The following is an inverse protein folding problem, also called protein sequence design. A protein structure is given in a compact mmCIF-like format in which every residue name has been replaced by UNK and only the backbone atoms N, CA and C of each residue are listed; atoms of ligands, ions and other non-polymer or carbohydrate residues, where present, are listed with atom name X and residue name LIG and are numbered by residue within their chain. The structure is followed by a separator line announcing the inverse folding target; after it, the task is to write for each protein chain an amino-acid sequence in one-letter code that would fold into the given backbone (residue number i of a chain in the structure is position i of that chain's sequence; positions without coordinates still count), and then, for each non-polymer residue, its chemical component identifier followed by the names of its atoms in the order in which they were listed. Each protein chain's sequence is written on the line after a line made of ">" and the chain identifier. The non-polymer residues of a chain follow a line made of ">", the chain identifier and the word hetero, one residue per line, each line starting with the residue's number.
data_IF_321311307788
#
_entry.id   IF_321311307788
#
_cell.length_a   1.000
_cell.length_b   1.000
_cell.length_c   1.000
_cell.angle_alpha   90.00
_cell.angle_beta   90.00
_cell.angle_gamma   90.00
#
_symmetry.space_group_name_H-M   'P 1'
#
loop_
_entity.id
_entity.type
_entity.pdbx_description
1 polymer ?
#
# COMPACT_ATOMS: atom_id res chain seq x y z
N UNK A 1 -11.83 14.59 -19.27
CA UNK A 1 -12.07 13.08 -17.95
C UNK A 1 -10.98 13.16 -17.05
N UNK A 2 -11.88 13.47 -15.98
CA UNK A 2 -10.92 12.67 -14.96
C UNK A 2 -10.90 11.44 -14.49
N UNK A 3 -9.53 10.28 -15.33
CA UNK A 3 -9.18 9.66 -15.03
C UNK A 3 -9.20 8.98 -13.92
N UNK A 4 -8.69 9.77 -13.21
CA UNK A 4 -7.81 9.99 -11.75
C UNK A 4 -9.18 9.50 -10.65
N UNK A 5 -10.27 9.29 -11.04
CA UNK A 5 -11.76 8.64 -10.53
C UNK A 5 -12.25 7.59 -10.90
N UNK A 6 -11.38 6.92 -11.79
CA UNK A 6 -11.80 5.61 -12.44
C UNK A 6 -10.96 4.27 -11.50
N UNK A 7 -11.34 3.13 -11.36
CA UNK A 7 -11.09 1.88 -10.93
C UNK A 7 -9.60 1.64 -11.61
N UNK A 8 -8.54 1.20 -11.10
CA UNK A 8 -7.36 0.85 -12.18
C UNK A 8 -7.96 -0.35 -12.99
N UNK A 9 -8.52 -1.47 -12.27
CA UNK A 9 -9.00 -2.71 -13.29
C UNK A 9 -10.14 -1.75 -15.00
N UNK A 10 -10.71 -0.71 -14.61
CA UNK A 10 -11.18 -0.04 -15.68
C UNK A 10 -10.76 0.82 -16.69
N UNK A 11 -9.39 1.65 -15.76
CA UNK A 11 -8.44 2.14 -16.65
C UNK A 11 -7.96 1.08 -17.39
N UNK A 12 -7.43 -0.17 -17.26
CA UNK A 12 -6.66 -0.92 -18.03
C UNK A 12 -7.92 -1.72 -18.88
N UNK A 13 -8.86 -2.10 -18.90
CA UNK A 13 -10.04 -2.44 -19.65
C UNK A 13 -10.25 -1.25 -20.77
N UNK A 14 -10.07 0.02 -20.54
CA UNK A 14 -10.58 1.54 -21.23
C UNK A 14 -9.48 1.28 -22.36
N UNK A 15 -8.08 1.02 -21.55
CA UNK A 15 -6.45 0.97 -22.17
C UNK A 15 -6.53 0.04 -23.48
N UNK A 16 -6.65 -1.25 -22.99
CA UNK A 16 -6.58 -2.47 -23.91
C UNK A 16 -7.96 -2.65 -24.86
N UNK A 17 -9.14 -1.67 -24.68
CA UNK A 17 -10.38 -1.55 -26.08
C UNK A 17 -9.45 -0.07 -26.74
N UNK A 18 -8.35 0.09 -26.54
CA UNK A 18 -7.97 1.47 -27.33
C UNK A 18 -8.79 2.98 -27.05
N UNK A 19 -9.31 3.08 -26.24
CA UNK A 19 -10.00 4.20 -25.73
C UNK A 19 -9.73 5.18 -25.64
N UNK A 20 -8.40 4.61 -24.59
CA UNK A 20 -7.05 5.96 -24.06
C UNK A 20 -6.01 5.31 -24.24
N UNK A 21 -5.04 5.75 -24.65
CA UNK A 21 -3.25 5.73 -24.23
C UNK A 21 -2.96 5.74 -22.67
N UNK A 22 -2.16 4.90 -22.77
CA UNK A 22 -1.37 5.14 -21.04
C UNK A 22 -0.50 6.50 -21.06
N UNK A 23 -0.27 6.98 -22.30
CA UNK A 23 0.29 8.30 -22.14
C UNK A 23 -0.76 9.56 -21.29
N UNK A 24 -2.08 9.68 -21.72
CA UNK A 24 -3.60 10.22 -21.48
C UNK A 24 -3.62 9.99 -19.76
N UNK A 25 -3.45 8.57 -19.58
CA UNK A 25 -3.42 7.91 -18.12
C UNK A 25 -3.04 8.51 -17.44
N UNK A 26 -1.21 8.04 -17.56
CA UNK A 26 -0.27 9.04 -16.50
C UNK A 26 -0.61 10.59 -16.82
N UNK A 27 -0.25 10.88 -17.77
CA UNK A 27 -0.85 12.90 -17.96
C UNK A 27 -1.48 13.21 -17.21
N UNK A 28 -2.94 12.28 -16.76
CA UNK A 28 -3.99 12.75 -15.98
C UNK A 28 -4.00 12.41 -14.64
N UNK A 29 -3.02 11.92 -13.83
CA UNK A 29 -2.86 11.35 -12.68
C UNK A 29 -1.41 12.28 -12.38
N UNK A 30 -0.77 12.71 -12.96
CA UNK A 30 0.33 14.02 -12.84
C UNK A 30 -0.30 15.20 -12.29
N UNK A 31 -1.38 15.28 -13.62
CA UNK A 31 -1.84 16.81 -13.52
C UNK A 31 -2.20 16.98 -12.03
N UNK A 32 -3.07 15.97 -11.31
CA UNK A 32 -3.77 15.64 -10.38
C UNK A 32 -2.97 15.98 -9.21
N UNK A 33 -1.68 15.11 -9.15
CA UNK A 33 -0.25 15.63 -8.26
C UNK A 33 -0.32 17.07 -8.18
N UNK A 34 0.58 17.75 -9.47
CA UNK A 34 0.43 19.09 -9.37
C UNK A 34 -0.54 19.87 -9.23
N UNK A 35 -1.92 19.02 -9.28
CA UNK A 35 -3.13 20.51 -8.38
C UNK A 35 -3.32 20.92 -6.93
N UNK A 36 -2.92 19.36 -6.12
CA UNK A 36 -3.30 19.21 -4.56
C UNK A 36 -2.21 18.51 -4.07
N UNK A 37 -1.17 18.15 -4.50
CA UNK A 37 0.40 17.36 -3.62
C UNK A 37 0.42 18.37 -2.45
N UNK A 38 0.64 19.84 -2.96
CA UNK A 38 1.39 20.90 -1.86
C UNK A 38 0.51 20.90 -0.33
N UNK A 39 -0.62 20.47 -1.03
CA UNK A 39 -1.57 20.89 0.47
C UNK A 39 -1.78 19.00 1.48
N UNK A 40 -1.57 17.75 0.05
CA UNK A 40 -1.96 16.62 1.06
C UNK A 40 -0.36 16.01 1.59
N UNK A 41 0.90 16.32 0.57
CA UNK A 41 2.32 15.82 0.95
C UNK A 41 1.90 14.17 1.02
N UNK A 42 1.64 13.61 -0.15
CA UNK A 42 1.74 12.45 0.06
C UNK A 42 2.61 11.82 -0.98
N UNK A 43 3.87 12.78 -1.17
CA UNK A 43 4.76 11.82 -2.05
C UNK A 43 5.92 13.03 -1.70
N UNK A 44 7.08 12.09 -1.39
CA UNK A 44 8.31 12.41 -0.51
C UNK A 44 9.49 12.74 -2.40
N UNK A 45 9.23 11.87 -3.32
CA UNK A 45 9.69 11.57 -4.71
C UNK A 45 8.38 11.25 -5.52
N UNK A 46 8.43 12.45 -6.92
CA UNK A 46 7.29 11.80 -8.28
C UNK A 46 8.84 11.99 -9.14
N UNK A 47 8.40 10.71 -9.68
CA UNK A 47 8.63 10.02 -10.94
C UNK A 47 8.37 10.79 -12.32
N UNK A 48 8.14 11.79 -12.49
CA UNK A 48 7.14 12.06 -13.42
C UNK A 48 7.90 12.01 -14.79
N UNK A 49 9.16 12.11 -15.15
CA UNK A 49 10.05 11.45 -16.14
C UNK A 49 10.27 10.34 -16.56
N UNK A 50 10.49 9.24 -15.43
CA UNK A 50 10.86 8.30 -15.32
C UNK A 50 9.05 7.42 -15.93
N UNK A 51 7.81 7.88 -15.35
CA UNK A 51 6.52 7.85 -15.32
C UNK A 51 6.02 8.05 -17.15
N UNK A 52 6.39 9.10 -17.41
CA UNK A 52 6.22 9.09 -18.79
C UNK A 52 6.94 8.72 -19.98
N UNK A 53 7.96 7.84 -19.54
CA UNK A 53 8.99 7.39 -20.76
C UNK A 53 8.43 5.77 -20.65
N UNK A 54 7.72 5.15 -19.08
CA UNK A 54 7.41 4.13 -18.73
C UNK A 54 6.21 3.93 -19.48
N UNK A 55 5.34 5.17 -19.70
CA UNK A 55 3.84 4.58 -20.60
C UNK A 55 4.13 5.22 -22.42
N UNK A 56 5.46 5.89 -23.15
CA UNK A 56 5.19 5.53 -23.82
C UNK A 56 5.82 4.07 -24.38
N UNK A 57 6.73 3.66 -23.22
CA UNK A 57 6.85 2.41 -23.87
C UNK A 57 5.72 1.33 -24.00
N UNK A 58 4.56 1.45 -23.02
CA UNK A 58 3.66 -0.07 -22.93
C UNK A 58 2.77 0.85 -24.23
N UNK A 59 2.73 1.99 -24.48
CA UNK A 59 1.60 2.23 -25.80
C UNK A 59 2.28 2.08 -26.87
N UNK A 60 3.63 2.02 -27.20
CA UNK A 60 4.18 1.21 -28.45
C UNK A 60 4.28 -0.19 -27.98
N UNK A 61 4.08 -1.01 -26.92
CA UNK A 61 3.99 -2.17 -26.93
C UNK A 61 2.41 -2.51 -27.14
N UNK A 62 1.12 -1.79 -27.05
CA UNK A 62 -0.33 -1.75 -27.72
C UNK A 62 -0.18 -1.51 -29.31
N UNK A 63 0.48 -0.80 -29.53
CA UNK A 63 0.40 -0.24 -30.87
C UNK A 63 1.06 -1.41 -31.84
N UNK A 64 2.11 -2.24 -31.76
CA UNK A 64 2.88 -3.46 -32.01
C UNK A 64 1.92 -4.69 -32.09
N UNK A 65 0.97 -4.61 -31.24
CA UNK A 65 0.03 -5.62 -30.99
C UNK A 65 0.76 -6.87 -30.00
N UNK A 66 1.83 -6.58 -29.02
CA UNK A 66 2.63 -7.21 -28.47
C UNK A 66 1.72 -7.52 -26.75
N UNK A 67 1.66 -8.43 -25.95
CA UNK A 67 0.75 -8.71 -25.28
C UNK A 67 1.42 -7.92 -24.26
N UNK A 68 0.25 -7.01 -23.29
CA UNK A 68 0.50 -6.43 -22.19
C UNK A 68 -0.14 -6.70 -20.64
N UNK A 69 0.67 -6.74 -19.89
CA UNK A 69 0.84 -7.62 -18.87
C UNK A 69 -0.83 -6.89 -18.23
N UNK A 70 -1.15 -6.89 -16.71
CA UNK A 70 -2.37 -7.07 -15.64
C UNK A 70 -2.56 -6.02 -15.23
N UNK A 71 -1.35 -5.21 -14.88
CA UNK A 71 -1.24 -3.90 -14.85
C UNK A 71 -0.93 -2.60 -15.55
N UNK A 72 -0.95 -3.25 -16.73
CA UNK A 72 -0.54 -2.39 -18.13
C UNK A 72 -1.04 -0.99 -17.98
N UNK A 73 -0.41 0.31 -17.60
CA UNK A 73 -0.40 1.56 -18.18
C UNK A 73 -1.06 2.29 -16.70
N UNK A 74 -1.03 1.63 -15.33
CA UNK A 74 -1.59 1.89 -14.54
C UNK A 74 -0.77 2.72 -13.54
N UNK A 75 -0.81 3.54 -12.87
CA UNK A 75 -0.51 4.52 -12.30
C UNK A 75 -0.36 4.03 -10.49
N UNK A 76 0.98 3.61 -10.02
CA UNK A 76 0.99 2.80 -8.84
C UNK A 76 2.25 3.62 -7.96
N UNK A 77 1.24 3.97 -6.82
CA UNK A 77 2.23 4.89 -5.99
C UNK A 77 2.98 3.44 -4.93
N UNK A 78 4.54 3.90 -4.31
CA UNK A 78 5.04 3.03 -3.68
C UNK A 78 5.67 3.71 -2.73
N UNK A 79 5.12 3.18 -1.13
CA UNK A 79 5.86 3.44 0.09
C UNK A 79 6.97 3.12 -0.31
N UNK A 80 7.91 4.61 0.40
CA UNK A 80 9.13 4.83 0.45
C UNK A 80 10.22 3.56 1.45
N UNK A 81 9.53 3.07 1.87
CA UNK A 81 10.43 1.73 2.30
C UNK A 81 10.78 0.56 1.45
N UNK A 82 10.11 0.42 0.39
CA UNK A 82 10.23 -0.20 -0.33
C UNK A 82 11.25 0.07 -1.76
N UNK A 83 12.27 -0.48 -1.94
CA UNK A 83 13.49 -0.28 -2.60
C UNK A 83 13.31 -0.33 -4.09
N UNK A 84 13.74 0.85 -4.96
CA UNK A 84 12.90 0.97 -6.37
C UNK A 84 14.24 1.12 -6.75
N UNK A 85 14.72 0.53 -7.76
CA UNK A 85 16.26 0.84 -8.78
C UNK A 85 16.05 2.09 -9.59
N UNK A 86 17.33 2.68 -8.96
CA UNK A 86 17.51 3.86 -9.44
C UNK A 86 16.54 5.22 -9.02
N UNK A 87 15.94 5.03 -8.05
CA UNK A 87 15.18 6.04 -7.17
C UNK A 87 15.44 5.98 -5.94
N UNK A 88 15.25 7.08 -5.53
CA UNK A 88 15.45 7.50 -3.97
C UNK A 88 14.52 7.02 -2.81
N UNK A 89 14.84 5.75 -2.58
CA UNK A 89 14.02 5.26 -1.23
C UNK A 89 15.33 5.43 0.27
N UNK A 90 14.05 6.98 0.96
CA UNK A 90 14.22 7.14 1.95
C UNK A 90 14.11 6.68 3.58
N UNK A 91 12.90 5.86 3.44
CA UNK A 91 12.04 5.26 4.75
C UNK A 91 11.42 6.60 5.42
N UNK A 92 11.72 7.99 4.56
CA UNK A 92 11.03 8.89 5.52
C UNK A 92 11.95 9.32 6.53
N UNK A 93 13.13 9.09 5.93
CA UNK A 93 14.33 9.59 7.23
C UNK A 93 15.49 10.20 5.94
N UNK A 94 15.93 11.14 7.35
CA UNK A 94 17.51 11.74 7.24
C UNK A 94 18.41 10.89 7.10
N UNK A 95 18.77 9.78 7.45
CA UNK A 95 19.73 8.73 7.59
C UNK A 95 19.93 8.34 6.00
N UNK A 96 18.90 7.64 5.31
CA UNK A 96 18.83 7.34 3.91
C UNK A 96 18.26 8.45 2.75
N UNK A 97 18.21 9.77 3.61
CA UNK A 97 17.71 10.96 2.15
C UNK A 97 18.65 10.91 1.05
N UNK A 98 19.38 10.50 0.96
CA UNK A 98 20.31 10.55 -0.90
C UNK A 98 20.46 9.08 -1.33
N UNK A 99 19.63 8.37 -0.61
CA UNK A 99 19.97 7.10 -0.94
C UNK A 99 19.27 6.86 -1.84
N UNK A 100 19.73 5.72 -3.11
CA UNK A 100 19.35 5.50 -4.28
C UNK A 100 19.31 4.03 -4.11
N UNK A 101 18.60 3.39 -4.55
CA UNK A 101 18.51 1.80 -4.60
C UNK A 101 19.27 1.11 -5.94
N UNK A 102 19.97 0.35 -5.66
CA UNK A 102 20.96 -0.51 -6.61
C UNK A 102 19.78 -1.55 -7.13
N UNK A 103 18.83 -1.77 -6.45
CA UNK A 103 18.34 -3.39 -7.19
C UNK A 103 16.67 -2.73 -6.97
N UNK A 104 15.44 -3.48 -7.38
CA UNK A 104 14.68 -3.47 -7.26
C UNK A 104 13.92 -4.99 -6.10
N UNK A 105 13.42 -4.00 -5.38
CA UNK A 105 12.11 -5.09 -4.60
C UNK A 105 11.66 -6.29 -5.23
N UNK A 106 11.49 -7.47 -4.76
CA UNK A 106 10.72 -8.35 -5.76
C UNK A 106 9.47 -8.01 -6.15
N UNK A 107 8.83 -7.44 -5.37
CA UNK A 107 7.26 -6.52 -5.72
C UNK A 107 7.31 -5.54 -6.63
N UNK A 108 8.78 -4.70 -6.97
CA UNK A 108 8.88 -3.72 -8.03
C UNK A 108 9.25 -4.66 -9.50
N UNK A 109 9.59 -5.60 -8.97
CA UNK A 109 10.04 -6.29 -10.29
C UNK A 109 9.08 -6.93 -10.49
N UNK A 110 8.15 -7.18 -9.39
CA UNK A 110 6.96 -7.88 -10.36
C UNK A 110 5.69 -7.16 -11.38
N UNK A 111 5.48 -6.06 -10.10
CA UNK A 111 5.09 -4.75 -10.68
C UNK A 111 5.09 -4.35 -12.01
N UNK A 112 6.37 -4.22 -12.56
CA UNK A 112 6.99 -3.91 -13.53
C UNK A 112 7.04 -4.86 -14.57
N UNK A 113 7.44 -5.72 -14.68
CA UNK A 113 6.91 -7.29 -15.25
C UNK A 113 5.36 -7.06 -15.93
N UNK A 114 4.70 -6.59 -14.88
CA UNK A 114 3.22 -6.47 -15.30
C UNK A 114 2.67 -5.13 -15.90
N UNK A 115 3.78 -4.58 -16.30
CA UNK A 115 3.71 -3.09 -17.52
C UNK A 115 3.00 -1.49 -16.18
N UNK A 116 2.87 -2.11 -14.92
CA UNK A 116 3.03 -1.17 -14.20
C UNK A 116 3.57 0.46 -14.22
N UNK A 117 2.90 1.67 -14.01
CA UNK A 117 3.74 2.51 -13.97
C UNK A 117 4.36 3.17 -12.69
N UNK A 118 5.05 3.41 -12.62
CA UNK A 118 5.29 3.81 -10.80
C UNK A 118 5.56 5.28 -10.92
N UNK A 119 4.37 5.97 -10.27
CA UNK A 119 4.35 7.94 -10.50
C UNK A 119 4.85 8.03 -9.48
N UNK A 120 5.04 7.26 -7.96
CA UNK A 120 6.10 8.03 -7.22
C UNK A 120 6.16 7.22 -5.67
N UNK A 121 7.53 7.66 -5.31
CA UNK A 121 7.60 7.69 -3.53
C UNK A 121 6.58 7.47 -2.73
N UNK A 122 5.86 7.21 -1.97
CA UNK A 122 5.10 8.02 -1.10
C UNK A 122 5.66 7.94 0.08
N UNK A 123 5.39 9.41 0.70
CA UNK A 123 5.81 9.35 2.36
C UNK A 123 5.35 8.65 3.18
N UNK A 124 5.68 8.14 4.49
CA UNK A 124 5.33 7.40 5.55
C UNK A 124 6.35 8.07 6.83
N UNK A 125 5.70 7.37 7.86
CA UNK A 125 6.40 7.67 9.24
C UNK A 125 7.63 6.94 9.43
N UNK A 126 9.05 7.85 9.89
CA UNK A 126 10.56 7.21 9.73
C UNK A 126 10.62 6.08 9.64
N UNK A 127 10.96 5.02 8.98
CA UNK A 127 11.20 3.67 9.38
C UNK A 127 9.93 3.08 9.60
N UNK A 128 8.79 3.00 9.68
CA UNK A 128 7.46 2.46 9.39
C UNK A 128 7.04 2.91 10.83
N UNK A 129 7.24 3.21 11.45
CA UNK A 129 7.59 3.49 13.06
C UNK A 129 6.79 4.60 13.27
N UNK A 130 5.30 4.75 13.36
CA UNK A 130 4.27 5.35 13.95
C UNK A 130 3.14 5.08 12.69
N UNK A 131 1.77 6.12 13.33
CA UNK A 131 0.32 5.92 13.53
C UNK A 131 -0.37 7.33 12.41
N UNK A 132 0.39 7.81 12.49
CA UNK A 132 0.19 9.50 11.75
C UNK A 132 0.93 9.94 10.40
N UNK A 133 1.90 9.23 10.46
CA UNK A 133 2.73 10.21 9.02
C UNK A 133 3.17 11.36 9.46
N UNK A 134 3.15 11.24 11.20
CA UNK A 134 3.79 12.94 11.65
C UNK A 134 5.17 13.09 11.89
N UNK A 135 6.09 11.81 11.92
CA UNK A 135 7.58 11.37 12.42
C UNK A 135 8.06 11.47 10.95
N UNK A 136 7.62 11.59 9.88
CA UNK A 136 8.36 11.95 8.68
C UNK A 136 9.46 13.14 8.80
N UNK A 137 10.40 12.40 8.60
CA UNK A 137 11.80 13.81 8.59
C UNK A 137 11.71 14.03 7.51
N UNK A 138 10.83 14.23 6.43
CA UNK A 138 10.93 15.12 5.35
C UNK A 138 9.55 16.24 5.58
N UNK A 139 8.30 16.02 5.81
CA UNK A 139 6.82 17.05 6.18
C UNK A 139 5.93 15.42 6.66
N UNK A 140 4.77 16.12 7.40
CA UNK A 140 3.55 15.53 7.24
C UNK A 140 2.86 15.42 6.64
N UNK A 141 2.31 14.20 5.96
CA UNK A 141 1.07 14.26 5.40
C UNK A 141 -0.40 14.26 5.57
N UNK A 142 -1.35 15.12 4.94
CA UNK A 142 -2.03 15.68 5.31
C UNK A 142 -3.88 14.66 5.19
N UNK A 143 -4.91 13.97 5.56
CA UNK A 143 -5.94 13.39 5.24
C UNK A 143 -6.70 14.37 4.17
N UNK A 144 -7.26 13.59 3.10
CA UNK A 144 -8.19 13.83 1.42
C UNK A 144 -8.98 14.51 2.20
N UNK A 145 -9.69 13.75 3.52
CA UNK A 145 -11.19 14.24 3.65
C UNK A 145 -11.09 15.23 4.87
N UNK A 146 -10.04 15.57 5.70
CA UNK A 146 -9.80 16.62 6.76
C UNK A 146 -8.34 16.63 6.50
N UNK A 147 -7.86 18.08 6.16
CA UNK A 147 -6.37 18.44 5.96
C UNK A 147 -6.09 18.88 7.08
N UNK A 148 -6.57 19.11 8.38
CA UNK A 148 -6.60 19.17 9.95
C UNK A 148 -5.78 17.88 10.46
N UNK A 149 -6.33 16.53 10.20
CA UNK A 149 -6.16 15.42 10.58
C UNK A 149 -5.25 14.94 9.76
N UNK A 150 -4.75 13.33 10.33
CA UNK A 150 -3.69 12.68 9.96
C UNK A 150 -4.25 11.58 9.23
N UNK A 151 -3.81 11.12 8.21
CA UNK A 151 -3.88 10.07 7.08
C UNK A 151 -3.85 8.86 7.38
N UNK A 152 -3.19 8.71 8.67
CA UNK A 152 -2.83 7.64 9.56
C UNK A 152 -1.55 7.04 9.31
N UNK A 153 -0.89 6.21 9.36
CA UNK A 153 0.64 5.65 9.42
C UNK A 153 0.67 3.85 9.95
N UNK A 154 1.77 3.64 9.04
CA UNK A 154 2.86 4.46 9.06
C UNK A 154 2.39 4.16 7.38
N UNK A 155 2.16 3.97 6.56
CA UNK A 155 1.51 3.93 4.98
C UNK A 155 0.36 4.78 4.84
N UNK A 156 0.97 6.33 5.45
CA UNK A 156 -0.20 7.42 5.38
C UNK A 156 -0.62 8.15 3.83
N UNK A 157 1.06 8.36 3.48
CA UNK A 157 1.22 8.69 1.90
C UNK A 157 0.87 7.92 0.85
N UNK A 158 0.89 6.63 1.23
CA UNK A 158 -0.04 5.27 0.24
C UNK A 158 -1.30 5.37 0.00
N UNK A 159 -1.98 5.60 1.72
CA UNK A 159 -3.55 5.48 1.63
C UNK A 159 -3.91 7.22 1.33
N UNK A 160 -3.00 8.55 1.89
CA UNK A 160 -3.65 9.39 0.78
C UNK A 160 -3.74 9.45 -0.36
N UNK A 161 -3.03 9.45 -1.23
CA UNK A 161 -2.39 9.41 -2.62
C UNK A 161 -3.44 8.20 -3.21
N UNK A 162 -3.95 7.67 -2.84
CA UNK A 162 -5.43 7.01 -3.70
C UNK A 162 -6.15 7.63 -3.29
N UNK A 163 -6.57 7.71 -1.88
CA UNK A 163 -7.51 8.50 -1.69
C UNK A 163 -8.31 10.06 -2.58
N UNK A 164 -6.74 10.86 -2.42
CA UNK A 164 -6.95 11.74 -3.22
C UNK A 164 -6.53 12.08 -4.84
N UNK A 165 -6.87 10.64 -5.73
CA UNK A 165 -6.80 10.16 -6.77
C UNK A 165 -5.53 11.00 -7.27
N UNK A 166 -4.38 10.69 -6.57
CA UNK A 166 -2.30 11.20 -7.05
C UNK A 166 -2.35 9.89 -7.41
N UNK A 167 -3.02 8.53 -7.29
CA UNK A 167 -2.79 7.00 -7.56
C UNK A 167 -3.81 6.24 -7.70
N UNK A 168 -3.74 5.22 -8.57
CA UNK A 168 -4.66 4.28 -9.01
C UNK A 168 -4.90 3.27 -7.65
N UNK A 169 -3.75 3.13 -7.45
CA UNK A 169 -3.46 2.04 -6.51
C UNK A 169 -2.13 2.30 -5.85
N UNK A 170 -1.66 2.03 -4.45
CA UNK A 170 -0.75 1.68 -3.65
C UNK A 170 0.05 0.74 -3.03
N UNK A 171 0.97 0.37 -2.82
CA UNK A 171 2.00 -0.51 -2.24
C UNK A 171 2.40 0.09 -1.00
N UNK A 172 1.72 -0.18 0.34
CA UNK A 172 1.99 0.04 1.63
C UNK A 172 2.80 -1.27 2.09
N UNK A 173 3.33 -0.84 3.47
CA UNK A 173 3.86 -1.81 4.70
C UNK A 173 2.76 -1.74 6.14
N UNK A 174 2.75 -2.89 6.11
CA UNK A 174 1.99 -3.33 7.62
C UNK A 174 2.45 -4.20 8.98
N UNK A 175 3.01 -3.63 9.84
CA UNK A 175 3.83 -4.45 10.83
C UNK A 175 2.64 -4.44 12.05
N UNK A 176 2.08 -3.50 12.09
CA UNK A 176 1.09 -3.52 13.57
C UNK A 176 -0.19 -2.68 13.01
N UNK A 177 -0.27 -2.66 12.18
CA UNK A 177 -1.65 -2.44 11.35
C UNK A 177 -1.33 -0.71 10.55
N UNK A 178 -0.29 -0.90 10.04
CA UNK A 178 0.31 -0.39 8.69
C UNK A 178 -0.28 0.15 7.25
N UNK A 179 -0.95 -0.31 7.10
CA UNK A 179 -1.87 -0.47 6.21
C UNK A 179 -3.32 -0.25 6.00
N UNK A 180 -3.70 -1.09 7.33
CA UNK A 180 -5.21 -1.19 7.31
C UNK A 180 -5.35 -0.11 8.26
N UNK A 181 -4.99 0.72 9.04
CA UNK A 181 -5.58 1.70 9.77
C UNK A 181 -5.43 3.20 9.02
N UNK A 182 -3.99 3.29 8.14
CA UNK A 182 -4.34 4.62 7.35
C UNK A 182 -5.51 4.27 6.25
N UNK A 183 -5.71 2.95 5.54
CA UNK A 183 -6.76 2.84 4.53
C UNK A 183 -8.31 3.06 5.24
N UNK A 184 -8.37 2.83 6.98
CA UNK A 184 -9.67 3.29 7.43
C UNK A 184 -9.30 4.76 7.54
N UNK A 185 -8.59 5.47 7.68
CA UNK A 185 -8.77 6.60 8.33
C UNK A 185 -8.93 7.66 6.55
N UNK A 186 -8.80 7.22 5.85
CA UNK A 186 -8.74 7.75 4.17
C UNK A 186 -9.72 7.10 3.74
N UNK A 187 -11.05 6.33 4.07
CA UNK A 187 -12.00 5.45 3.02
C UNK A 187 -11.55 4.64 2.15
N UNK A 188 -10.48 4.29 2.19
CA UNK A 188 -9.85 3.27 0.96
C UNK A 188 -9.90 1.40 0.93
N UNK A 189 -9.72 0.76 0.60
CA UNK A 189 -9.42 -0.35 0.51
C UNK A 189 -8.22 -0.76 0.81
N UNK A 190 -7.75 -1.12 2.05
CA UNK A 190 -6.28 -1.93 2.32
C UNK A 190 -6.36 -3.07 3.37
N UNK A 191 -5.69 -4.10 3.09
CA UNK A 191 -5.56 -5.34 3.70
C UNK A 191 -3.56 -5.52 3.84
N UNK A 192 -3.36 -6.39 5.00
CA UNK A 192 -2.13 -7.02 4.77
C UNK A 192 -2.10 -8.48 4.90
N UNK A 193 -1.96 -9.13 4.19
CA UNK A 193 -1.49 -10.27 3.50
C UNK A 193 -1.35 -11.23 4.33
N UNK A 194 -1.24 -12.37 4.33
CA UNK A 194 -0.87 -13.50 5.25
C UNK A 194 0.43 -13.41 5.06
N UNK A 195 1.55 -13.49 6.48
CA UNK A 195 2.48 -13.84 6.66
C UNK A 195 3.50 -13.83 6.02
N UNK A 196 4.48 -13.55 4.64
CA UNK A 196 4.87 -14.91 3.87
C UNK A 196 4.75 -15.04 2.31
N UNK A 197 3.15 -14.32 2.31
CA UNK A 197 2.20 -14.19 0.94
C UNK A 197 3.15 -13.73 -0.06
N UNK A 198 3.21 -12.07 0.59
CA UNK A 198 4.31 -11.81 -0.56
C UNK A 198 5.70 -11.44 -0.21
N UNK A 199 6.18 -11.14 -0.88
CA UNK A 199 8.26 -11.21 -0.40
C UNK A 199 8.65 -10.29 0.34
N UNK A 200 9.28 -10.11 1.22
CA UNK A 200 9.84 -9.17 1.87
C UNK A 200 11.21 -8.78 1.34
N UNK A 201 11.82 -9.59 0.55
CA UNK A 201 13.20 -8.78 -0.38
C UNK A 201 13.12 -7.38 -0.81
N UNK A 202 13.63 -6.67 -0.18
CA UNK A 202 14.02 -5.01 -0.98
C UNK A 202 12.35 -4.75 -0.11
N UNK A 203 12.15 -4.85 0.82
CA UNK A 203 11.45 -4.03 2.24
C UNK A 203 12.62 -3.49 2.75
N UNK A 204 12.92 -2.47 3.62
CA UNK A 204 13.55 -1.98 4.52
C UNK A 204 12.68 -2.37 5.91
N UNK A 205 13.57 -3.51 6.39
CA UNK A 205 13.10 -4.40 7.28
C UNK A 205 12.78 -3.20 8.87
N UNK A 206 11.50 -3.15 9.43
CA UNK A 206 11.28 -2.46 10.53
C UNK A 206 10.86 -3.84 12.05
N UNK A 207 10.25 -5.02 11.65
CA UNK A 207 10.31 -6.28 12.12
C UNK A 207 9.88 -7.38 11.61
N UNK A 208 10.89 -7.84 11.50
CA UNK A 208 11.12 -9.17 10.04
C UNK A 208 10.18 -10.11 10.35
N UNK A 209 9.87 -10.78 11.34
CA UNK A 209 8.63 -11.11 12.19
C UNK A 209 7.03 -11.02 11.71
N UNK A 210 6.90 -9.83 11.74
CA UNK A 210 5.55 -9.01 11.58
C UNK A 210 5.85 -8.24 9.88
N UNK A 211 6.57 -7.41 9.51
CA UNK A 211 6.44 -6.80 8.44
C UNK A 211 5.85 -7.51 6.88
N UNK A 212 4.96 -7.10 6.28
CA UNK A 212 4.35 -7.40 5.12
C UNK A 212 3.97 -6.67 4.38
N UNK A 213 4.03 -6.35 2.96
CA UNK A 213 3.80 -5.51 1.64
C UNK A 213 2.41 -6.10 1.94
N UNK A 214 1.45 -4.87 1.43
CA UNK A 214 0.08 -5.08 0.92
C UNK A 214 -0.27 -3.99 0.24
N UNK A 215 -1.65 -4.09 -0.38
CA UNK A 215 -2.13 -3.54 -1.38
C UNK A 215 -3.07 -2.07 -0.35
N UNK A 216 -2.97 -1.00 -1.43
CA UNK A 216 -4.40 -0.13 -0.79
C UNK A 216 -4.48 0.01 -2.13
N UNK A 217 -6.10 0.14 -2.52
CA UNK A 217 -6.75 0.76 -3.50
C UNK A 217 -8.24 1.52 -3.88
N UNK A 218 -8.99 1.58 -4.18
CA UNK A 218 -10.54 2.14 -4.44
C UNK A 218 -11.42 1.40 -4.07
N UNK A 219 -10.84 0.60 -4.37
CA UNK A 219 -11.89 -1.26 -4.69
C UNK A 219 -11.38 -2.23 -4.21
N UNK A 220 -11.85 -3.24 -3.93
CA UNK A 220 -11.42 -4.09 -3.52
C UNK A 220 -11.16 -5.29 -4.65
N UNK A 221 -11.30 -5.00 -6.17
CA UNK A 221 -11.27 -5.45 -7.28
C UNK A 221 -9.74 -5.38 -7.73
N UNK A 222 -9.54 -3.84 -7.21
CA UNK A 222 -8.24 -3.39 -7.54
C UNK A 222 -7.00 -3.72 -6.10
N UNK A 223 -7.82 -3.93 -5.57
CA UNK A 223 -6.71 -5.08 -4.52
C UNK A 223 -6.68 -5.96 -4.27
N UNK A 224 -7.34 -6.86 -4.86
CA UNK A 224 -7.49 -8.28 -5.73
C UNK A 224 -6.26 -8.44 -6.72
N UNK A 225 -6.58 -7.51 -7.93
CA UNK A 225 -5.61 -7.43 -9.13
C UNK A 225 -4.21 -7.10 -8.45
N UNK A 226 -3.75 -6.11 -7.32
CA UNK A 226 -2.83 -5.71 -7.23
C UNK A 226 -1.87 -6.89 -6.34
N UNK A 227 -2.60 -7.45 -5.20
CA UNK A 227 -2.47 -8.69 -4.45
C UNK A 227 -2.28 -9.77 -5.20
N UNK A 228 -2.78 -10.27 -6.33
CA UNK A 228 -2.12 -11.05 -7.68
C UNK A 228 -1.44 -11.25 -8.05
N UNK A 229 -0.46 -10.00 -8.73
CA UNK A 229 0.47 -9.30 -9.45
C UNK A 229 1.34 -9.63 -8.55
N UNK A 230 2.05 -9.42 -6.79
CA UNK A 230 2.94 -9.30 -6.10
C UNK A 230 3.06 -10.20 -5.04
N UNK A 231 1.88 -11.21 -5.27
CA UNK A 231 2.20 -12.44 -4.33
C UNK A 231 2.72 -13.52 -4.49
N UNK A 232 3.28 -15.01 -3.93
CA UNK A 232 4.18 -15.48 -4.85
C UNK A 232 5.17 -15.87 -4.15
N UNK A 233 5.84 -17.55 -4.36
CA UNK A 233 7.18 -17.67 -3.79
C UNK A 233 8.39 -16.77 -4.32
N UNK A 234 9.42 -16.14 -3.32
CA UNK A 234 10.66 -15.49 -3.73
C UNK A 234 11.39 -16.34 -3.39
N UNK A 235 12.82 -17.03 -4.49
CA UNK A 235 14.02 -17.39 -3.68
C UNK A 235 15.08 -16.49 -2.83
N UNK A 236 14.65 -15.52 -3.45
CA UNK A 236 15.29 -14.11 -2.38
C UNK A 236 15.02 -13.88 -1.20
N UNK A 237 13.77 -14.09 -0.62
CA UNK A 237 13.17 -14.50 0.77
C UNK A 237 12.81 -16.00 1.08
N UNK A 238 13.47 -16.20 2.10
CA UNK A 238 13.73 -17.64 2.48
C UNK A 238 11.97 -18.32 3.44
N UNK A 239 11.70 -16.30 4.04
CA UNK A 239 10.16 -16.70 4.63
C UNK A 239 8.89 -16.61 3.84
N UNK A 240 9.37 -16.12 2.60
CA UNK A 240 8.19 -16.31 1.34
C UNK A 240 7.73 -17.47 1.61
N UNK A 241 6.50 -18.11 1.33
CA UNK A 241 5.69 -19.13 1.06
C UNK A 241 5.31 -19.75 -0.35
N UNK A 242 5.18 -20.83 -0.91
CA UNK A 242 4.57 -21.05 -1.65
C UNK A 242 3.00 -21.20 -1.61
N UNK A 243 1.77 -20.49 -1.94
CA UNK A 243 0.52 -20.46 -2.06
C UNK A 243 0.06 -19.96 -3.18
N UNK A 244 -1.16 -20.63 -3.73
CA UNK A 244 -2.39 -20.84 -4.95
C UNK A 244 -2.77 -19.47 -4.14
N UNK A 245 -2.67 -18.79 -4.57
CA UNK A 245 -3.11 -17.18 -4.32
C UNK A 245 -4.97 -17.49 -5.87
N UNK A 246 -5.89 -17.47 -4.88
CA UNK A 246 -6.97 -17.69 -6.17
C UNK A 246 -7.72 -16.69 -5.90
N UNK A 247 -7.72 -15.96 -7.30
CA UNK A 247 -7.99 -14.66 -7.40
C UNK A 247 -9.83 -14.94 -7.54
N UNK A 248 -10.31 -16.13 -7.55
CA UNK A 248 -11.83 -15.81 -8.09
C UNK A 248 -12.39 -14.76 -7.37
N UNK A 249 -13.03 -14.26 -7.91
CA UNK A 249 -13.34 -13.09 -7.35
C UNK A 249 -14.44 -13.64 -6.31
N UNK A 250 -15.08 -11.77 -5.73
CA UNK A 250 -16.30 -11.34 -4.48
C UNK A 250 -16.93 -12.85 -4.87
N UNK A 251 -16.70 -13.61 -3.72
CA UNK A 251 -17.93 -15.20 -3.31
C UNK A 251 -19.45 -14.67 -2.52
N UNK A 252 -20.44 -14.70 -3.11
CA UNK A 252 -21.28 -14.61 -2.24
C UNK A 252 -21.36 -14.72 -0.77
N UNK A 253 -21.65 -13.55 0.16
CA UNK A 253 -21.61 -14.18 1.63
C UNK A 253 -22.71 -14.86 1.97
N UNK A 254 -23.41 -15.18 1.34
CA UNK A 254 -24.41 -16.12 2.11
C UNK A 254 -23.63 -17.73 2.71
N UNK A 255 -24.15 -18.21 3.59
CA UNK A 255 -23.44 -19.18 4.83
C UNK A 255 -22.05 -18.89 5.02
N UNK A 256 -21.68 -18.05 4.56
CA UNK A 256 -20.35 -17.78 5.69
C UNK A 256 -20.74 -17.51 6.84
N UNK A 257 -19.64 -17.86 7.31
CA UNK A 257 -19.58 -17.78 9.12
C UNK A 257 -18.35 -16.54 9.53
N UNK A 258 -19.31 -15.63 10.17
CA UNK A 258 -18.46 -14.27 10.79
C UNK A 258 -17.97 -14.57 12.25
N UNK A 259 -16.64 -14.89 12.66
CA UNK A 259 -17.03 -14.65 13.96
C UNK A 259 -16.64 -13.25 14.80
N UNK A 260 -17.38 -12.56 15.56
CA UNK A 260 -17.73 -11.43 16.10
C UNK A 260 -16.99 -11.59 17.57
N UNK A 261 -15.67 -11.02 17.40
CA UNK A 261 -15.12 -10.67 18.74
C UNK A 261 -15.71 -9.57 20.38
N UNK A 262 -16.13 -10.10 20.81
CA UNK A 262 -16.34 -9.14 22.10
C UNK A 262 -15.22 -7.51 22.50
N UNK A 263 -14.41 -8.22 22.92
CA UNK A 263 -13.03 -7.88 22.83
C UNK A 263 -13.04 -6.39 21.98
N UNK A 264 -13.62 -6.85 20.68
CA UNK A 264 -13.70 -5.42 19.29
C UNK A 264 -14.72 -4.39 19.68
N UNK A 265 -15.34 -4.94 20.88
CA UNK A 265 -16.54 -3.31 21.06
C UNK A 265 -16.59 -3.05 22.59
N UNK A 266 -15.15 -2.98 23.14
CA UNK A 266 -14.33 -2.72 24.66
C UNK A 266 -14.60 -0.98 24.80
N UNK A 267 -13.96 -0.26 25.75
CA UNK A 267 -14.13 0.86 26.30
C UNK A 267 -13.17 1.53 25.27
N UNK A 268 -12.03 1.43 24.31
CA UNK A 268 -11.49 1.94 23.66
C UNK A 268 -12.11 2.29 22.36
N UNK A 269 -13.45 1.95 21.89
CA UNK A 269 -13.87 1.81 20.86
C UNK A 269 -15.04 3.19 21.02
N UNK A 270 -14.68 4.29 19.96
CA UNK A 270 -15.70 5.35 19.96
C UNK A 270 -17.33 4.44 19.96
N UNK A 271 -18.40 4.95 19.82
CA UNK A 271 -19.61 4.98 19.64
C UNK A 271 -20.32 4.51 18.31
N UNK A 272 -19.56 5.88 17.45
CA UNK A 272 -19.97 6.01 16.04
C UNK A 272 -19.11 4.80 15.32
N UNK A 273 -18.26 4.66 15.75
CA UNK A 273 -17.47 3.26 14.85
C UNK A 273 -18.19 2.11 15.47
N UNK A 274 -18.68 2.22 16.59
CA UNK A 274 -19.03 0.68 17.12
C UNK A 274 -20.65 0.25 16.52
N UNK A 275 -21.13 1.73 15.79
CA UNK A 275 -22.37 1.56 15.68
C UNK A 275 -22.33 1.12 14.04
N UNK A 276 -21.31 2.14 13.41
CA UNK A 276 -21.14 1.68 12.24
C UNK A 276 -20.62 -0.13 11.62
N UNK A 277 -19.42 0.21 12.57
CA UNK A 277 -19.82 -1.78 12.36
C UNK A 277 -20.54 -2.62 12.72
N UNK A 278 -21.71 -2.10 14.03
CA UNK A 278 -22.51 -2.85 13.99
C UNK A 278 -23.97 -2.83 12.52
N UNK A 279 -23.75 -1.71 12.31
CA UNK A 279 -24.55 -1.40 10.83
C UNK A 279 -23.81 -2.52 9.28
N UNK A 280 -22.27 -2.70 9.17
CA UNK A 280 -21.93 -3.28 8.32
C UNK A 280 -22.33 -5.11 8.77
N UNK A 281 -21.95 -5.39 10.23
CA UNK A 281 -22.96 -6.80 10.46
C UNK A 281 -24.00 -7.45 10.23
N UNK A 282 -24.96 -6.42 10.70
CA UNK A 282 -26.48 -6.29 10.34
C UNK A 282 -26.93 -6.37 8.50
N UNK A 283 -26.18 -5.70 7.56
CA UNK A 283 -25.79 -6.00 6.08
C UNK A 283 -25.33 -7.55 5.83
N UNK A 284 -24.58 -7.82 6.54
CA UNK A 284 -23.70 -9.20 6.20
C UNK A 284 -24.67 -10.32 6.75
N UNK A 285 -25.65 -9.93 7.31
CA UNK A 285 -26.36 -11.33 7.89
C UNK A 285 -27.85 -11.01 6.90
N UNK A 286 -28.25 -9.54 6.83
CA UNK A 286 -28.99 -9.94 5.56
C UNK A 286 -28.53 -10.38 4.44
N UNK A 287 -27.64 -10.36 3.85
CA UNK A 287 -27.12 -11.46 2.72
C UNK A 287 -26.65 -12.41 3.01
N UNK A 288 -26.78 -13.15 3.74
CA UNK A 288 -26.95 -14.51 4.55
C UNK A 288 -25.77 -15.17 5.31
N UNK A 289 -25.01 -14.08 5.58
CA UNK A 289 -23.85 -14.50 6.75
C UNK A 289 -24.43 -14.93 7.82
N UNK A 290 -23.92 -15.45 8.42
CA UNK A 290 -23.98 -16.12 9.89
C UNK A 290 -22.93 -15.60 10.90
N UNK A 291 -23.60 -14.90 11.72
CA UNK A 291 -22.75 -14.26 12.83
C UNK A 291 -22.19 -14.74 14.05
N UNK A 292 -21.42 -14.85 14.22
CA UNK A 292 -20.74 -15.74 15.40
C UNK A 292 -20.69 -15.29 16.66
N UNK A 293 -20.82 -15.20 18.23
CA UNK A 293 -20.24 -14.24 19.24
C UNK A 293 -18.45 -15.33 19.09
N UNK A 294 -17.52 -14.42 19.43
CA UNK A 294 -16.24 -15.19 20.23
C UNK A 294 -15.82 -14.69 20.30
N UNK A 295 -14.69 -15.31 21.65
CA UNK A 295 -13.64 -14.62 22.63
C UNK A 295 -12.42 -14.73 22.64
N UNK A 296 -11.94 -13.89 22.58
CA UNK A 296 -10.22 -13.23 22.36
C UNK A 296 -9.76 -13.13 23.51
N UNK A 297 -9.88 -13.42 24.60
CA UNK A 297 -9.28 -12.92 25.75
C UNK A 297 -7.68 -12.49 25.89
N UNK A 298 -7.07 -12.97 25.10
CA UNK A 298 -5.29 -12.69 25.27
C UNK A 298 -5.03 -11.18 24.36
N UNK A 299 -6.33 -10.58 23.50
CA UNK A 299 -6.03 -9.59 22.71
C UNK A 299 -6.14 -8.21 23.20
N UNK A 300 -6.06 -7.98 24.74
CA UNK A 300 -5.73 -6.91 25.01
C UNK A 300 -4.32 -6.70 25.33
N UNK A 301 -3.70 -7.80 25.51
CA UNK A 301 -2.05 -8.28 25.24
C UNK A 301 -1.41 -8.04 24.39
N UNK A 302 -1.87 -7.68 23.05
CA UNK A 302 -1.37 -7.46 21.74
C UNK A 302 -0.73 -6.64 21.52
N UNK A 303 -1.04 -5.60 21.72
CA UNK A 303 -0.29 -4.28 21.86
C UNK A 303 1.05 -4.24 22.59
N UNK A 304 1.24 -4.43 24.06
CA UNK A 304 1.72 -4.56 24.79
C UNK A 304 2.79 -5.60 24.13
N UNK A 305 2.75 -6.77 23.62
CA UNK A 305 3.65 -7.59 22.84
C UNK A 305 4.42 -7.18 21.32
N UNK A 306 3.40 -6.55 20.34
CA UNK A 306 3.89 -5.83 19.82
C UNK A 306 5.10 -4.44 19.99
N UNK A 307 5.10 -4.10 21.10
CA UNK A 307 5.93 -2.93 21.42
C UNK A 307 7.09 -3.93 22.21
N UNK A 308 7.08 -5.08 22.36
CA UNK A 308 8.40 -5.41 22.90
C UNK A 308 8.77 -6.30 21.37
N UNK A 309 8.08 -7.22 21.26
CA UNK A 309 8.81 -7.78 19.79
C UNK A 309 9.05 -6.81 18.92
N UNK A 310 8.12 -5.87 17.80
CA UNK A 310 8.55 -4.54 17.20
C UNK A 310 9.87 -3.79 17.27
N UNK A 311 9.84 -3.16 18.63
CA UNK A 311 11.48 -2.71 18.82
C UNK A 311 12.58 -3.45 19.47
N UNK A 312 12.53 -4.87 19.54
CA UNK A 312 13.76 -5.71 20.09
C UNK A 312 13.90 -5.91 18.62
N UNK A 313 13.26 -6.39 17.42
CA UNK A 313 14.12 -6.27 16.26
C UNK A 313 14.79 -5.42 15.40
N UNK A 314 13.92 -4.25 15.69
CA UNK A 314 14.13 -3.07 14.75
C UNK A 314 15.56 -2.61 15.63
N UNK A 315 15.94 -2.82 16.75
CA UNK A 315 16.90 -2.44 16.90
C UNK A 315 18.29 -3.36 16.42
N UNK A 316 18.24 -4.59 16.30
CA UNK A 316 19.07 -5.11 15.57
C UNK A 316 19.09 -5.21 13.77
N UNK A 317 17.83 -4.74 13.29
CA UNK A 317 17.37 -4.64 11.91
C UNK A 317 18.12 -3.13 11.47
N UNK A 318 18.06 -2.02 11.98
CA UNK A 318 18.15 -1.05 11.81
C UNK A 318 19.86 -0.75 12.53
N UNK A 319 20.37 -1.35 13.05
CA UNK A 319 22.00 -1.60 13.66
C UNK A 319 23.24 -1.46 12.03
N UNK A 320 22.43 -1.86 11.26
CA UNK A 320 23.31 -1.60 10.11
C UNK A 320 23.30 0.01 9.29
N UNK A 321 22.33 1.04 9.95
CA UNK A 321 22.79 2.33 9.26
C UNK A 321 24.03 2.75 10.02
N UNK A 322 25.03 2.80 9.52
CA UNK A 322 26.24 3.20 10.74
C UNK A 322 26.93 4.33 9.27
N UNK A 323 26.47 4.80 8.19
CA UNK A 323 26.82 5.74 7.42
C UNK A 323 28.24 5.03 6.90
N UNK A 324 28.65 4.31 6.88
CA UNK A 324 30.04 3.39 6.79
C UNK A 324 29.77 3.16 5.17
N UNK A 325 28.53 2.60 4.57
CA UNK A 325 28.66 1.51 3.31
C UNK A 325 27.75 3.14 2.33
N UNK A 326 26.46 3.08 2.90
CA UNK A 326 25.43 4.51 2.65
C UNK A 326 24.87 5.25 3.54
N UNK A 327 23.84 5.71 2.55
CA UNK A 327 23.23 6.66 3.95
C UNK A 327 23.77 7.85 4.04
N UNK A 328 23.46 8.75 5.63
CA UNK A 328 23.84 10.00 5.40
C UNK A 328 25.76 9.29 6.35
N UNK A 329 26.61 10.35 6.14
CA UNK A 329 27.76 10.72 6.97
C UNK A 329 28.10 12.00 7.44
N UNK A 330 28.44 12.17 8.96
CA UNK A 330 29.16 13.18 9.12
C UNK A 330 30.68 13.29 8.80
#
# INVERSE_FOLDING_TARGET
>A
MELYNTPAHKLREMLTARQISTVEIVQNFLSRIRSIEQKIKAFITITENVALEQAKAVDKKIATGEKVGKLAGIPIAVKDNICTKDIRTTCASKILGNFISQYDASVIERIKNEDAIIIGKTNMDEFAMGSSCENSAFFPTRNPWNLDTTPGGSSGGSAAAVAAGEAAIALGSDTGGSIRQPAALTGTVGFKPTYGLVSRYGLIAFASSLDQIGPIAKCVDDAILLTEVICGKDPMDSTSVTYNFNPNGLTPVKGLRVGVPKEYFGEGVDREIASAITGALKLLERLGAKLIDVELPLSKYSIATYYIVAPAEASSNLARYDGAHYGYRT
#
